data_IF_697327009729
#
_entry.id   IF_697327009729
#
_cell.length_a   1.000
_cell.length_b   1.000
_cell.length_c   1.000
_cell.angle_alpha   90.00
_cell.angle_beta   90.00
_cell.angle_gamma   90.00
#
_symmetry.space_group_name_H-M   'P 1'
#
loop_
_entity.id
_entity.type
_entity.pdbx_description
1 polymer ?
#
# COMPACT_ATOMS: atom_id res chain seq x y z
N UNK A 1 5.34 29.78 29.40
CA UNK A 1 5.52 30.60 28.20
C UNK A 1 6.12 30.52 27.57
N UNK A 2 6.18 30.85 25.85
CA UNK A 2 6.79 30.99 24.59
C UNK A 2 8.56 31.11 25.56
N UNK A 3 9.28 31.88 26.19
CA UNK A 3 10.40 31.94 26.83
C UNK A 3 11.05 30.66 27.57
N UNK A 4 9.91 30.11 27.96
CA UNK A 4 10.29 28.76 28.95
C UNK A 4 10.90 27.84 28.18
N UNK A 5 9.53 27.47 26.75
CA UNK A 5 10.13 27.07 25.87
C UNK A 5 11.48 26.84 24.75
N UNK A 6 11.58 28.01 24.42
CA UNK A 6 12.79 28.63 24.00
C UNK A 6 14.27 28.28 24.76
N UNK A 7 14.18 28.61 26.26
CA UNK A 7 15.05 28.32 27.15
C UNK A 7 15.05 26.52 27.65
N UNK A 8 14.27 26.19 27.27
CA UNK A 8 14.41 24.70 27.22
C UNK A 8 15.02 23.65 26.40
N UNK A 9 14.72 24.37 24.71
CA UNK A 9 15.33 23.91 23.93
C UNK A 9 16.92 24.38 23.94
N UNK A 10 17.32 25.70 24.04
CA UNK A 10 18.62 26.13 24.26
C UNK A 10 19.51 24.83 25.31
N UNK A 11 18.82 24.50 26.20
CA UNK A 11 19.43 23.34 27.22
C UNK A 11 19.40 22.21 26.40
N UNK A 12 18.78 22.06 25.86
CA UNK A 12 18.57 20.61 24.61
C UNK A 12 19.47 20.41 23.88
N UNK A 13 20.14 21.70 23.61
CA UNK A 13 21.24 21.99 22.84
C UNK A 13 20.48 22.35 20.96
N UNK A 14 19.37 22.46 20.69
CA UNK A 14 18.58 22.31 20.04
C UNK A 14 18.76 23.92 19.31
N UNK A 15 18.25 24.87 19.80
CA UNK A 15 18.57 25.90 19.63
C UNK A 15 19.48 26.61 19.75
N UNK A 16 20.05 27.91 19.20
CA UNK A 16 20.97 29.01 19.84
C UNK A 16 20.67 30.50 20.11
N UNK A 17 21.14 31.33 20.43
CA UNK A 17 20.73 32.64 20.11
C UNK A 17 21.64 32.86 19.90
N UNK A 18 21.47 33.22 18.17
CA UNK A 18 22.29 34.12 17.50
C UNK A 18 22.51 35.55 17.61
N UNK A 19 21.52 36.24 18.15
CA UNK A 19 21.69 37.80 18.43
C UNK A 19 20.66 38.22 19.18
N UNK A 20 20.43 39.08 20.05
CA UNK A 20 19.49 39.81 20.73
C UNK A 20 18.48 40.31 19.29
N UNK A 21 18.77 40.74 18.55
CA UNK A 21 18.40 41.08 17.24
C UNK A 21 17.44 40.25 16.09
N UNK A 22 18.60 39.35 15.81
CA UNK A 22 18.05 38.37 14.94
C UNK A 22 17.38 36.79 15.68
N UNK A 23 17.14 37.23 16.71
CA UNK A 23 16.60 36.06 17.39
C UNK A 23 17.48 34.41 17.88
N UNK A 24 16.60 33.33 17.87
CA UNK A 24 17.58 31.90 17.89
C UNK A 24 17.48 31.46 16.56
N UNK A 25 18.21 30.73 16.59
CA UNK A 25 18.54 29.60 15.26
C UNK A 25 18.36 28.42 15.61
N UNK A 26 17.99 27.32 14.45
CA UNK A 26 18.29 25.76 14.87
C UNK A 26 20.35 25.83 14.88
N UNK A 27 20.86 24.96 16.00
CA UNK A 27 21.79 24.46 15.93
C UNK A 27 21.97 22.95 14.77
N UNK A 28 23.15 22.57 14.40
CA UNK A 28 22.99 20.95 13.89
C UNK A 28 22.09 19.60 14.13
N UNK A 29 22.39 20.15 15.07
CA UNK A 29 21.49 19.25 16.27
C UNK A 29 19.88 19.17 16.09
N UNK A 30 19.85 20.73 16.40
CA UNK A 30 18.02 21.08 16.35
C UNK A 30 17.57 20.73 14.53
N UNK A 31 18.37 21.16 13.38
CA UNK A 31 17.98 21.18 12.42
C UNK A 31 17.87 19.21 12.19
N UNK A 32 18.43 18.43 12.25
CA UNK A 32 18.88 17.10 12.28
C UNK A 32 16.97 16.78 13.47
N UNK A 33 16.83 17.39 14.19
CA UNK A 33 15.87 16.75 14.97
C UNK A 33 14.61 17.14 14.16
N UNK A 34 14.62 18.90 13.76
CA UNK A 34 13.88 18.87 12.92
C UNK A 34 13.40 18.13 11.76
N UNK A 35 14.23 17.70 11.19
CA UNK A 35 14.38 16.63 9.96
C UNK A 35 13.77 15.26 10.58
N UNK A 36 13.92 15.17 11.53
CA UNK A 36 13.37 13.93 12.54
C UNK A 36 12.26 13.95 12.91
N UNK A 37 11.78 15.74 12.94
CA UNK A 37 10.63 16.32 13.74
C UNK A 37 9.47 16.07 12.67
N UNK A 38 9.42 15.72 11.33
CA UNK A 38 8.66 15.25 10.61
C UNK A 38 7.56 14.27 10.98
N UNK A 39 7.45 14.47 12.27
CA UNK A 39 6.57 13.01 13.32
C UNK A 39 5.26 13.75 13.04
N UNK A 40 5.14 15.22 13.03
CA UNK A 40 3.56 15.41 12.59
C UNK A 40 3.14 15.34 11.44
N UNK A 41 4.19 15.32 10.27
CA UNK A 41 3.40 14.30 8.71
C UNK A 41 3.76 13.31 8.64
N UNK A 42 4.27 12.18 10.00
CA UNK A 42 4.39 11.06 10.11
C UNK A 42 3.17 10.78 11.15
N UNK A 43 2.68 11.40 11.93
CA UNK A 43 1.24 11.33 12.72
C UNK A 43 0.38 11.70 11.72
N UNK A 44 0.09 11.98 10.87
CA UNK A 44 -0.76 11.44 9.79
C UNK A 44 -1.58 9.82 9.94
N UNK A 45 -2.68 9.73 10.39
CA UNK A 45 -3.07 8.86 10.62
C UNK A 45 -3.28 7.67 8.94
N UNK A 46 -3.07 6.68 8.74
CA UNK A 46 -2.84 6.07 7.55
C UNK A 46 -4.44 6.34 7.04
N UNK A 47 -5.43 6.14 7.99
CA UNK A 47 -6.72 7.17 7.08
C UNK A 47 -6.65 8.23 6.28
N UNK A 48 -5.59 9.25 6.56
CA UNK A 48 -5.56 10.30 5.88
C UNK A 48 -5.03 10.65 4.81
N UNK A 49 -4.30 9.66 4.96
CA UNK A 49 -2.93 9.59 3.81
C UNK A 49 -3.93 8.59 2.58
N UNK A 50 -4.72 7.58 2.92
CA UNK A 50 -5.70 6.97 2.15
C UNK A 50 -6.56 7.92 1.67
N UNK A 51 -7.35 9.24 2.22
CA UNK A 51 -8.03 9.06 1.72
C UNK A 51 -7.74 10.68 0.44
N UNK A 52 -6.32 11.30 1.01
CA UNK A 52 -5.51 12.00 -0.07
C UNK A 52 -5.17 11.14 -1.58
N UNK A 53 -4.74 10.17 -1.50
CA UNK A 53 -4.35 8.81 -2.44
C UNK A 53 -5.59 8.81 -3.20
N UNK A 54 -6.64 8.22 -2.54
CA UNK A 54 -8.07 8.13 -3.34
C UNK A 54 -8.30 9.39 -3.65
N UNK A 55 -8.12 10.50 -3.42
CA UNK A 55 -8.75 12.02 -4.39
C UNK A 55 -8.41 12.31 -5.08
N UNK A 56 -6.82 12.10 -5.16
CA UNK A 56 -5.77 12.71 -5.76
C UNK A 56 -5.67 11.52 -7.49
N UNK A 57 -5.74 10.75 -7.05
CA UNK A 57 -6.24 9.37 -7.92
C UNK A 57 -6.83 9.59 -9.15
N UNK A 58 -5.97 9.30 -10.64
CA UNK A 58 -6.35 10.08 -11.71
C UNK A 58 -6.89 8.91 -12.71
N UNK A 59 -6.91 7.72 -12.56
CA UNK A 59 -7.43 6.62 -13.04
C UNK A 59 -9.15 6.40 -13.13
N UNK A 60 -9.66 6.02 -14.78
CA UNK A 60 -10.35 6.27 -15.27
C UNK A 60 -11.34 4.47 -15.51
N UNK A 61 -11.56 4.16 -14.93
CA UNK A 61 -12.40 2.67 -15.47
C UNK A 61 -12.60 2.90 -16.73
N UNK A 62 -13.98 3.47 -17.35
CA UNK A 62 -14.16 3.19 -18.68
C UNK A 62 -13.20 3.83 -19.72
N UNK A 63 -12.08 4.62 -19.35
CA UNK A 63 -11.14 5.14 -20.31
C UNK A 63 -9.72 3.99 -20.52
N UNK A 64 -9.29 3.25 -19.44
CA UNK A 64 -8.41 2.44 -18.98
C UNK A 64 -7.35 3.23 -18.82
N UNK A 65 -6.81 4.56 -18.26
CA UNK A 65 -5.80 5.27 -18.06
C UNK A 65 -6.02 6.05 -17.08
N UNK A 66 -5.15 7.02 -16.54
CA UNK A 66 -4.54 7.95 -15.22
C UNK A 66 -4.23 7.01 -14.57
N UNK A 67 -3.96 7.69 -13.20
CA UNK A 67 -2.51 7.23 -12.18
C UNK A 67 -3.58 6.55 -10.96
N UNK A 68 -2.33 5.28 -10.61
CA UNK A 68 -2.96 4.19 -9.92
C UNK A 68 -2.49 4.30 -8.60
N UNK A 69 -2.60 4.04 -7.00
CA UNK A 69 -2.18 4.69 -5.82
C UNK A 69 -1.33 3.37 -6.15
N UNK A 70 0.28 3.21 -5.55
CA UNK A 70 1.03 1.78 -5.51
C UNK A 70 1.21 1.45 -4.42
N UNK A 71 2.54 0.71 -4.00
CA UNK A 71 3.08 0.48 -3.19
C UNK A 71 4.59 0.16 -4.14
N UNK A 72 5.71 0.33 -2.62
CA UNK A 72 7.21 0.10 -3.37
C UNK A 72 7.78 -0.68 -2.65
N UNK A 73 8.43 -1.64 -3.50
CA UNK A 73 9.82 -2.27 -2.76
C UNK A 73 11.06 -2.38 -3.09
N UNK A 74 11.94 -1.50 -2.29
CA UNK A 74 13.38 -1.47 -2.87
C UNK A 74 14.19 -2.70 -2.66
N UNK A 75 14.48 -3.60 -3.38
CA UNK A 75 15.71 -4.45 -3.18
C UNK A 75 17.11 -4.59 -4.21
N UNK A 76 18.01 -4.93 -3.66
CA UNK A 76 19.43 -5.30 -4.48
C UNK A 76 18.94 -5.83 -5.73
N UNK A 77 19.78 -4.84 -7.06
CA UNK A 77 19.49 -5.21 -8.35
C UNK A 77 20.18 -6.59 -8.59
N UNK A 78 20.92 -7.22 -7.80
CA UNK A 78 21.76 -8.33 -7.81
C UNK A 78 20.32 -9.65 -7.42
N UNK A 79 19.15 -8.94 -6.83
CA UNK A 79 18.32 -10.66 -6.50
C UNK A 79 16.96 -9.76 -7.76
N UNK A 80 17.29 -9.09 -8.43
CA UNK A 80 16.29 -9.38 -9.46
C UNK A 80 15.52 -10.44 -10.30
N UNK A 81 16.14 -11.17 -10.89
CA UNK A 81 15.84 -12.76 -11.26
C UNK A 81 15.49 -13.38 -10.14
N UNK A 82 15.41 -13.65 -8.89
CA UNK A 82 14.87 -14.48 -7.73
C UNK A 82 13.79 -13.39 -7.55
N UNK A 83 13.83 -12.26 -7.04
CA UNK A 83 12.57 -11.51 -7.05
C UNK A 83 11.10 -11.92 -7.83
N UNK A 84 11.68 -11.60 -9.09
CA UNK A 84 10.37 -12.31 -10.02
C UNK A 84 10.38 -13.54 -10.13
N UNK A 85 10.88 -14.79 -9.59
CA UNK A 85 10.79 -16.24 -9.24
C UNK A 85 9.63 -16.42 -8.31
N UNK A 86 9.74 -15.73 -7.66
CA UNK A 86 9.22 -15.72 -6.08
C UNK A 86 7.91 -14.78 -6.13
N UNK A 87 8.10 -13.73 -7.19
CA UNK A 87 6.33 -12.98 -6.70
C UNK A 87 5.70 -13.17 -8.13
N UNK A 88 5.81 -14.33 -8.96
CA UNK A 88 5.50 -14.73 -10.26
C UNK A 88 4.06 -15.51 -9.90
N UNK A 89 4.76 -16.45 -9.03
CA UNK A 89 3.69 -17.70 -8.65
C UNK A 89 2.63 -16.86 -7.73
N UNK A 90 3.06 -15.69 -6.59
CA UNK A 90 1.87 -15.12 -6.07
C UNK A 90 0.93 -14.19 -7.07
N UNK A 91 1.07 -13.81 -7.95
CA UNK A 91 0.52 -13.03 -8.89
C UNK A 91 -0.74 -14.48 -9.71
N UNK A 92 0.30 -15.65 -10.24
CA UNK A 92 -0.58 -16.78 -10.36
C UNK A 92 -2.17 -16.92 -9.90
N UNK A 93 -1.37 -17.05 -8.74
CA UNK A 93 -2.26 -17.21 -7.52
C UNK A 93 -3.33 -16.87 -7.18
N UNK A 94 -3.57 -15.10 -8.14
CA UNK A 94 -4.28 -13.88 -7.45
C UNK A 94 -4.10 -13.85 -6.31
N UNK A 95 -3.23 -13.56 -5.29
CA UNK A 95 -3.11 -13.47 -3.98
C UNK A 95 -2.54 -11.84 -3.55
N UNK A 96 -2.64 -11.02 -4.68
CA UNK A 96 -2.37 -9.83 -4.68
C UNK A 96 -3.36 -8.91 -4.99
N UNK A 97 -3.15 -7.50 -5.13
CA UNK A 97 -4.52 -6.36 -6.02
C UNK A 97 -4.12 -6.27 -7.59
N UNK A 98 -4.66 -7.36 -7.94
CA UNK A 98 -4.64 -7.62 -9.33
C UNK A 98 -3.41 -8.44 -9.86
N UNK A 99 -3.32 -8.53 -11.35
CA UNK A 99 -1.91 -9.10 -12.32
C UNK A 99 -1.11 -8.24 -12.49
N UNK A 100 -0.66 -6.81 -12.28
CA UNK A 100 -0.30 -5.51 -13.10
C UNK A 100 1.18 -5.63 -11.75
N UNK A 101 2.26 -5.40 -12.77
CA UNK A 101 4.10 -5.27 -11.83
C UNK A 101 4.56 -3.96 -12.16
N UNK A 102 5.01 -2.91 -12.19
CA UNK A 102 6.50 -2.42 -12.30
C UNK A 102 7.67 -2.83 -11.85
N UNK A 103 8.82 -2.70 -12.44
CA UNK A 103 9.98 -2.97 -12.20
C UNK A 103 10.74 -2.15 -12.55
N UNK A 104 11.28 -1.00 -11.88
CA UNK A 104 12.17 0.47 -11.89
C UNK A 104 13.48 0.02 -11.63
N UNK A 105 14.66 0.85 -12.54
CA UNK A 105 15.99 0.44 -12.68
C UNK A 105 16.20 1.89 -11.80
N UNK A 106 18.03 1.75 -11.21
CA UNK A 106 18.18 2.41 -10.58
C UNK A 106 18.35 4.08 -11.83
N UNK A 107 18.02 5.16 -10.97
CA UNK A 107 17.47 6.35 -11.34
C UNK A 107 16.64 6.55 -12.30
N UNK A 108 15.14 5.83 -12.29
CA UNK A 108 14.32 5.92 -12.47
C UNK A 108 13.30 6.44 -11.28
N UNK A 109 12.19 6.69 -11.98
CA UNK A 109 11.40 7.94 -10.86
C UNK A 109 10.22 6.52 -10.47
N UNK A 110 10.59 5.90 -9.30
CA UNK A 110 9.61 4.33 -8.61
C UNK A 110 8.19 5.46 -7.69
N UNK A 111 8.64 6.76 -7.23
CA UNK A 111 7.28 7.57 -6.51
C UNK A 111 7.49 8.75 -6.55
N UNK A 112 6.21 8.68 -7.74
CA UNK A 112 5.95 9.88 -8.32
C UNK A 112 5.65 11.29 -7.21
N UNK A 113 5.01 10.77 -6.14
CA UNK A 113 4.82 11.93 -5.43
C UNK A 113 5.80 12.58 -4.82
N UNK A 114 6.66 12.10 -4.28
CA UNK A 114 8.10 12.52 -3.85
C UNK A 114 9.04 12.82 -4.91
N UNK A 115 9.32 12.53 -6.49
CA UNK A 115 10.03 12.26 -7.19
C UNK A 115 11.17 11.46 -7.10
N UNK A 116 10.77 10.34 -6.00
CA UNK A 116 12.25 9.67 -6.02
C UNK A 116 12.64 9.00 -6.87
N UNK A 117 13.90 8.73 -6.59
CA UNK A 117 14.69 7.53 -7.66
C UNK A 117 14.93 6.62 -7.19
N UNK A 118 15.06 5.58 -8.01
CA UNK A 118 15.56 4.44 -7.36
C UNK A 118 17.50 4.51 -7.23
N UNK A 119 18.08 4.57 -6.09
CA UNK A 119 19.07 4.41 -5.81
C UNK A 119 20.36 3.12 -6.50
N UNK A 120 21.15 3.49 -7.12
CA UNK A 120 22.42 2.97 -7.50
C UNK A 120 22.71 1.31 -6.97
N UNK A 121 22.82 0.62 -7.53
CA UNK A 121 22.83 -0.79 -7.14
C UNK A 121 21.57 -1.39 -6.55
N UNK A 122 20.05 -0.92 -6.71
CA UNK A 122 18.97 -1.15 -6.62
C UNK A 122 17.80 -1.42 -7.51
N UNK A 123 16.71 -2.08 -7.41
CA UNK A 123 16.08 -2.01 -8.14
C UNK A 123 14.32 -1.69 -7.55
N UNK A 124 13.46 -1.12 -7.71
CA UNK A 124 12.20 -1.09 -7.09
C UNK A 124 10.84 -1.93 -8.02
N UNK A 125 10.62 -2.52 -7.14
CA UNK A 125 9.31 -3.64 -7.72
C UNK A 125 8.31 -2.37 -7.02
N UNK A 126 7.37 -2.44 -8.07
CA UNK A 126 6.34 -1.47 -7.80
C UNK A 126 4.63 -2.14 -7.99
N UNK A 127 3.97 -2.06 -7.12
CA UNK A 127 2.27 -3.48 -7.20
C UNK A 127 1.18 -2.22 -6.99
N UNK A 128 0.26 -2.58 -7.31
CA UNK A 128 -0.94 -1.67 -7.36
C UNK A 128 -1.14 -1.78 -5.70
N UNK A 129 -1.59 -0.61 -5.35
CA UNK A 129 -2.04 -0.76 -3.97
C UNK A 129 -3.63 -0.65 -3.94
N UNK A 130 -4.13 -1.02 -2.97
CA UNK A 130 -5.31 -1.51 -2.76
C UNK A 130 -6.41 -0.58 -2.67
N UNK A 131 -5.58 0.42 -2.09
CA UNK A 131 -6.56 1.63 -2.08
C UNK A 131 -7.01 2.31 -3.50
N UNK A 132 -6.18 2.22 -4.60
CA UNK A 132 -6.66 1.75 -6.02
C UNK A 132 -8.52 1.69 -5.85
N UNK A 133 -8.90 0.93 -5.52
CA UNK A 133 -10.09 0.57 -5.68
C UNK A 133 -11.18 1.88 -4.93
N UNK A 134 -10.39 2.00 -3.79
CA UNK A 134 -11.42 3.68 -3.25
C UNK A 134 -11.49 4.67 -4.58
N UNK A 135 -10.48 5.02 -5.08
CA UNK A 135 -10.47 5.60 -5.81
C UNK A 135 -11.31 5.28 -7.32
N UNK A 136 -11.22 4.78 -7.68
CA UNK A 136 -12.17 3.94 -8.69
C UNK A 136 -13.87 4.08 -8.04
N UNK A 137 -13.85 3.50 -7.20
CA UNK A 137 -15.34 3.27 -6.81
C UNK A 137 -15.99 4.88 -6.45
N UNK A 138 -15.10 5.54 -5.88
CA UNK A 138 -15.31 7.49 -5.53
C UNK A 138 -15.78 8.14 -6.78
N UNK A 139 -14.57 7.66 -7.59
CA UNK A 139 -14.97 8.18 -9.32
C UNK A 139 -16.04 7.78 -10.32
N UNK A 140 -16.45 6.80 -9.48
CA UNK A 140 -17.68 6.20 -10.15
C UNK A 140 -19.27 6.60 -8.96
N UNK A 141 -18.72 7.48 -8.26
CA UNK A 141 -19.97 8.10 -7.33
C UNK A 141 -20.25 7.02 -5.57
N UNK A 142 -19.04 6.08 -5.89
CA UNK A 142 -19.85 5.02 -4.64
C UNK A 142 -19.20 5.34 -3.53
N UNK A 143 -18.92 6.23 -2.70
CA UNK A 143 -18.28 6.13 -1.30
C UNK A 143 -17.83 5.48 -0.46
N UNK A 144 -16.50 4.91 -0.32
CA UNK A 144 -16.15 3.55 0.10
C UNK A 144 -15.26 3.73 1.95
N UNK A 145 -15.00 3.41 2.66
CA UNK A 145 -14.40 3.68 3.87
C UNK A 145 -13.64 2.41 4.13
N UNK A 146 -12.08 2.54 4.47
CA UNK A 146 -11.08 1.53 4.55
C UNK A 146 -11.83 1.17 6.14
N UNK A 147 -12.01 0.35 6.62
CA UNK A 147 -11.97 0.17 8.23
C UNK A 147 -10.56 -0.49 8.71
N UNK A 148 -10.64 -1.33 8.14
CA UNK A 148 -9.55 -2.34 8.70
C UNK A 148 -8.17 -2.99 8.02
N UNK A 149 -7.12 -3.44 8.34
CA UNK A 149 -6.18 -4.01 7.40
C UNK A 149 -6.15 -5.04 8.63
N UNK A 150 -5.73 -6.32 7.69
CA UNK A 150 -5.62 -7.47 8.58
C UNK A 150 -4.68 -8.09 7.95
N UNK A 151 -4.75 -9.79 8.51
CA UNK A 151 -4.75 -11.31 8.29
C UNK A 151 -5.75 -11.60 7.63
N UNK A 152 -5.88 -12.33 6.58
CA UNK A 152 -6.67 -13.14 6.20
C UNK A 152 -6.46 -14.42 5.77
N UNK A 153 -6.90 -15.29 6.64
CA UNK A 153 -6.58 -16.72 6.62
C UNK A 153 -7.33 -17.24 5.56
N UNK A 154 -6.71 -17.97 4.36
CA UNK A 154 -6.94 -19.02 3.17
C UNK A 154 -6.58 -20.05 3.66
N UNK A 155 -7.75 -20.81 2.94
CA UNK A 155 -7.81 -22.71 3.51
C UNK A 155 -8.49 -23.20 2.05
N UNK A 156 -7.99 -24.02 1.82
CA UNK A 156 -7.93 -24.73 0.46
C UNK A 156 -8.54 -23.29 -0.81
N UNK A 157 -7.44 -22.89 -1.00
CA UNK A 157 -7.69 -21.34 -1.74
C UNK A 157 -9.22 -20.69 -1.78
N UNK A 158 -9.61 -20.50 -0.85
CA UNK A 158 -10.95 -19.95 -0.25
C UNK A 158 -10.87 -19.37 1.35
N UNK A 159 -10.78 -17.66 0.96
CA UNK A 159 -11.05 -16.82 2.42
C UNK A 159 -12.10 -17.35 3.40
N UNK A 160 -11.21 -17.33 4.60
CA UNK A 160 -12.06 -18.22 5.91
C UNK A 160 -12.62 -17.52 6.78
N UNK A 161 -11.27 -16.30 7.18
CA UNK A 161 -11.80 -15.37 8.49
C UNK A 161 -10.61 -14.65 8.32
N UNK A 162 -10.92 -13.39 8.95
CA UNK A 162 -9.80 -12.53 9.99
C UNK A 162 -9.08 -13.37 10.83
N UNK A 163 -7.99 -13.30 10.91
CA UNK A 163 -7.30 -13.67 12.46
C UNK A 163 -6.47 -12.43 13.36
N UNK A 164 -5.99 -11.53 12.32
CA UNK A 164 -5.80 -10.48 12.78
C UNK A 164 -6.24 -8.95 12.32
N UNK A 165 -6.37 -7.73 12.82
CA UNK A 165 -7.06 -6.87 12.47
C UNK A 165 -6.45 -5.22 12.55
N UNK A 166 -6.17 -4.65 12.22
CA UNK A 166 -5.79 -3.12 12.53
C UNK A 166 -6.47 -2.35 12.14
N UNK A 167 -7.53 -1.08 12.61
CA UNK A 167 -7.91 -0.41 12.29
C UNK A 167 -7.03 0.86 11.65
N UNK A 168 -7.36 1.50 10.43
CA UNK A 168 -6.40 2.49 9.84
C UNK A 168 -6.78 3.74 10.57
N UNK A 169 -7.97 4.05 10.96
CA UNK A 169 -8.51 4.97 12.00
C UNK A 169 -7.50 5.45 13.06
N UNK A 170 -7.12 4.48 13.49
CA UNK A 170 -6.22 4.51 15.08
C UNK A 170 -4.52 4.20 15.12
N UNK A 171 -4.19 4.27 13.19
CA UNK A 171 -2.52 3.66 13.35
C UNK A 171 -2.32 4.55 12.71
N UNK A 172 -0.90 5.40 12.71
CA UNK A 172 0.28 5.89 11.95
C UNK A 172 0.71 5.23 10.93
N UNK A 173 0.90 3.81 10.68
CA UNK A 173 1.74 2.40 9.70
C UNK A 173 0.44 2.32 9.61
N UNK A 174 0.75 1.73 8.45
CA UNK A 174 0.11 0.80 7.47
C UNK A 174 0.44 -0.77 7.72
N UNK A 175 -0.89 -0.94 8.30
CA UNK A 175 -1.22 -2.17 9.28
C UNK A 175 -0.64 -3.50 8.25
N UNK A 176 -0.51 -3.73 6.81
CA UNK A 176 0.22 -4.80 6.52
C UNK A 176 1.45 -4.63 6.36
N UNK A 177 1.90 -3.14 6.16
CA UNK A 177 3.70 -2.87 6.52
C UNK A 177 3.98 -3.84 8.04
N UNK A 178 2.72 -3.84 8.65
CA UNK A 178 2.87 -4.04 10.10
C UNK A 178 3.42 -5.73 10.83
N UNK A 179 2.24 -6.37 9.56
CA UNK A 179 1.94 -7.65 10.07
C UNK A 179 3.60 -7.90 8.85
N UNK A 180 4.06 -7.28 7.84
CA UNK A 180 5.27 -8.18 7.12
C UNK A 180 6.31 -8.48 8.02
N UNK A 181 6.71 -7.08 8.69
CA UNK A 181 7.96 -6.92 9.65
C UNK A 181 7.91 -7.94 10.97
N UNK A 182 6.78 -7.96 11.14
CA UNK A 182 6.68 -8.82 12.36
C UNK A 182 6.21 -10.52 12.23
N UNK A 183 6.36 -10.21 10.67
CA UNK A 183 6.63 -11.93 9.79
C UNK A 183 5.34 -12.91 9.94
N UNK A 184 4.18 -12.38 10.50
CA UNK A 184 3.26 -13.21 10.79
C UNK A 184 2.28 -13.45 9.34
N UNK A 185 2.67 -12.86 7.87
CA UNK A 185 2.24 -13.74 6.73
C UNK A 185 3.20 -14.94 6.59
N UNK A 186 2.42 -15.79 5.44
CA UNK A 186 2.22 -16.97 4.78
C UNK A 186 2.41 -17.21 3.49
N UNK A 187 2.30 -15.93 2.65
CA UNK A 187 1.88 -15.70 1.21
C UNK A 187 2.55 -16.58 0.51
N UNK A 188 3.61 -17.95 0.60
CA UNK A 188 4.49 -18.25 -0.11
C UNK A 188 3.65 -19.51 0.19
N UNK A 189 3.55 -19.92 1.53
CA UNK A 189 2.74 -21.22 1.50
C UNK A 189 0.94 -21.39 1.13
N UNK A 190 0.94 -20.18 1.22
CA UNK A 190 -0.89 -20.05 0.62
C UNK A 190 -0.94 -19.78 -1.04
N UNK A 191 0.27 -19.71 -1.15
CA UNK A 191 0.45 -19.80 -2.56
C UNK A 191 0.88 -21.27 -3.18
N UNK A 192 1.38 -21.91 -2.88
CA UNK A 192 2.11 -23.39 -2.53
C UNK A 192 0.94 -24.57 -2.52
N UNK A 193 0.11 -24.20 -1.45
CA UNK A 193 -0.64 -25.15 -0.43
C UNK A 193 -2.01 -25.22 -1.05
N UNK A 194 -2.69 -23.39 -0.91
CA UNK A 194 -4.00 -23.18 -1.21
C UNK A 194 -4.33 -22.28 0.03
N UNK A 195 -3.17 -22.83 1.39
CA UNK A 195 -3.29 -22.68 3.04
C UNK A 195 -2.54 -21.62 3.45
N UNK A 196 -2.91 -20.96 4.10
CA UNK A 196 -1.76 -19.58 4.91
C UNK A 196 -2.36 -18.27 4.91
N UNK A 197 -1.72 -17.42 5.56
CA UNK A 197 -2.19 -15.94 5.89
C UNK A 197 -1.74 -14.77 5.09
N UNK A 198 -2.75 -14.28 4.80
CA UNK A 198 -2.20 -13.17 3.14
C UNK A 198 -3.20 -11.80 3.96
N UNK A 199 -2.30 -10.77 3.65
CA UNK A 199 -2.46 -9.11 4.18
C UNK A 199 -3.71 -8.96 3.29
N UNK A 200 -5.07 -8.59 3.98
CA UNK A 200 -5.79 -7.87 2.88
C UNK A 200 -6.66 -6.90 3.97
N UNK A 201 -7.19 -5.91 3.42
CA UNK A 201 -8.42 -5.25 3.93
C UNK A 201 -9.88 -5.13 4.18
N UNK A 202 -10.90 -5.05 5.03
CA UNK A 202 -12.26 -4.70 5.24
C UNK A 202 -12.41 -3.41 5.01
N UNK A 203 -13.45 -3.03 4.17
CA UNK A 203 -13.89 -1.73 3.70
C UNK A 203 -15.77 -2.05 3.69
N UNK A 204 -16.25 -1.04 3.46
CA UNK A 204 -17.54 -0.89 3.28
C UNK A 204 -18.06 0.00 2.80
N UNK A 205 -19.15 -0.07 1.65
CA UNK A 205 -19.39 0.75 1.03
C UNK A 205 -21.11 1.21 1.18
N UNK A 206 -22.08 2.10 0.71
CA UNK A 206 -23.54 1.87 0.76
C UNK A 206 -24.36 0.69 0.29
N UNK A 207 -24.84 -0.09 1.27
CA UNK A 207 -25.75 -0.85 0.52
C UNK A 207 -26.67 -0.99 -0.78
N UNK A 208 -27.20 0.43 -1.28
CA UNK A 208 -27.57 1.05 -2.42
C UNK A 208 -26.75 0.43 -3.42
N UNK A 209 -25.43 0.80 -3.29
CA UNK A 209 -24.56 0.51 -4.65
C UNK A 209 -24.41 -0.56 -4.91
N UNK A 210 -24.37 -1.84 -4.41
CA UNK A 210 -24.21 -3.47 -4.32
C UNK A 210 -23.95 -3.88 -5.77
N UNK A 211 -25.12 -3.24 -6.87
CA UNK A 211 -25.48 -4.15 -8.22
C UNK A 211 -24.08 -3.08 -8.77
N UNK A 212 -23.98 -1.90 -8.38
CA UNK A 212 -22.89 -0.97 -9.35
C UNK A 212 -21.55 -1.55 -9.07
N UNK A 213 -21.64 -1.86 -7.55
CA UNK A 213 -19.98 -2.64 -7.17
C UNK A 213 -19.66 -4.08 -7.74
N UNK A 214 -20.81 -4.87 -7.84
CA UNK A 214 -20.41 -5.99 -8.09
C UNK A 214 -20.48 -5.88 -10.11
N UNK A 215 -20.67 -4.79 -10.87
CA UNK A 215 -20.41 -4.77 -12.49
C UNK A 215 -18.92 -4.11 -12.46
N UNK A 216 -18.37 -3.20 -11.19
CA UNK A 216 -17.27 -2.77 -11.58
C UNK A 216 -15.73 -3.99 -10.96
N UNK A 217 -16.63 -4.58 -9.98
CA UNK A 217 -15.71 -5.63 -10.20
C UNK A 217 -15.67 -6.44 -10.80
N UNK A 218 -16.50 -6.91 -11.97
CA UNK A 218 -16.15 -8.01 -13.36
C UNK A 218 -15.37 -6.76 -14.43
N UNK A 219 -15.33 -5.78 -14.52
CA UNK A 219 -14.74 -4.70 -15.05
C UNK A 219 -13.16 -4.95 -15.12
N UNK A 220 -12.85 -4.63 -13.41
CA UNK A 220 -11.33 -4.53 -13.09
C UNK A 220 -10.78 -6.01 -13.44
N UNK A 221 -11.76 -7.08 -13.19
CA UNK A 221 -11.21 -8.71 -14.00
C UNK A 221 -10.46 -8.19 -15.15
N UNK A 222 -11.34 -7.07 -15.78
CA UNK A 222 -10.68 -7.50 -17.75
C UNK A 222 -9.38 -6.98 -17.62
N UNK A 223 -9.40 -5.79 -16.96
CA UNK A 223 -7.77 -4.97 -16.56
C UNK A 223 -6.91 -5.08 -15.95
N UNK A 224 -7.00 -6.76 -15.24
CA UNK A 224 -5.99 -6.90 -13.88
C UNK A 224 -5.82 -6.18 -12.93
N UNK A 225 -6.83 -5.80 -12.94
CA UNK A 225 -6.68 -4.63 -11.68
C UNK A 225 -7.96 -5.16 -10.28
N UNK A 226 -8.01 -7.05 -10.09
CA UNK A 226 -8.99 -7.83 -10.12
C UNK A 226 -8.14 -8.39 -8.24
N UNK A 227 -8.55 -7.22 -7.09
CA UNK A 227 -7.97 -8.10 -5.70
C UNK A 227 -9.54 -8.02 -4.61
N UNK A 228 -10.42 -7.84 -5.34
CA UNK A 228 -11.69 -8.43 -4.63
C UNK A 228 -11.96 -9.43 -4.26
N UNK A 229 -11.42 -10.03 -3.06
CA UNK A 229 -12.20 -11.67 -2.86
C UNK A 229 -13.64 -12.00 -2.45
N UNK A 230 -14.10 -11.07 -1.55
CA UNK A 230 -15.61 -10.95 -1.28
C UNK A 230 -16.06 -9.97 -1.46
N UNK A 231 -17.44 -10.21 -0.86
CA UNK A 231 -18.35 -8.57 -1.44
C UNK A 231 -19.84 -9.42 0.17
N UNK A 232 -19.97 -8.93 0.57
CA UNK A 232 -21.27 -9.05 1.68
C UNK A 232 -22.36 -8.94 0.64
N UNK A 233 -23.34 -9.42 2.09
CA UNK A 233 -24.88 -9.32 1.54
C UNK A 233 -24.85 -7.80 2.57
N UNK A 234 -25.95 -7.06 2.54
CA UNK A 234 -26.35 -5.77 2.76
C UNK A 234 -26.99 -5.67 4.60
N UNK A 235 -25.93 -5.61 5.35
CA UNK A 235 -26.39 -5.47 6.86
C UNK A 235 -25.75 -6.57 7.28
N UNK A 236 -25.31 -7.95 6.65
CA UNK A 236 -24.55 -9.26 7.20
C UNK A 236 -23.56 -9.03 7.31
N UNK A 237 -22.78 -9.22 8.42
CA UNK A 237 -21.28 -9.57 8.69
C UNK A 237 -20.38 -10.43 7.38
N UNK A 238 -19.51 -9.98 7.25
CA UNK A 238 -18.04 -10.51 6.70
C UNK A 238 -16.88 -11.26 6.69
N UNK A 239 -17.27 -12.70 7.06
CA UNK A 239 -16.37 -13.07 7.41
C UNK A 239 -16.04 -12.59 9.19
N UNK A 240 -17.10 -12.77 9.79
CA UNK A 240 -16.86 -12.22 11.61
C UNK A 240 -17.04 -10.57 11.46
N UNK A 241 -16.81 -10.05 10.34
CA UNK A 241 -17.26 -8.43 10.65
C UNK A 241 -18.27 -7.62 10.49
N UNK A 242 -19.17 -7.32 11.59
CA UNK A 242 -20.13 -6.74 11.20
C UNK A 242 -20.20 -5.43 10.11
N UNK A 243 -20.75 -5.24 9.18
CA UNK A 243 -20.91 -3.97 8.64
C UNK A 243 -22.16 -2.87 9.33
N UNK A 244 -21.50 -1.88 9.08
CA UNK A 244 -22.02 -0.79 9.77
C UNK A 244 -23.66 -1.21 8.69
N UNK A 245 -24.70 -0.08 9.75
CA UNK A 245 -25.82 0.21 8.97
C UNK A 245 -25.83 0.43 7.89
N UNK A 246 -26.78 0.24 6.98
CA UNK A 246 -26.78 0.44 5.64
C UNK A 246 -25.77 0.72 4.83
N UNK A 247 -24.42 -0.51 5.09
CA UNK A 247 -23.36 -0.68 4.54
C UNK A 247 -23.26 -2.02 4.00
N UNK A 248 -22.60 -2.52 3.26
CA UNK A 248 -22.33 -3.42 2.70
C UNK A 248 -20.49 -4.01 3.20
N UNK A 249 -20.34 -5.14 3.00
CA UNK A 249 -18.94 -5.89 3.68
C UNK A 249 -17.79 -5.81 2.45
N UNK A 250 -17.02 -5.26 1.89
CA UNK A 250 -15.97 -5.55 0.50
C UNK A 250 -14.49 -6.09 1.74
N UNK A 251 -13.83 -7.12 1.34
CA UNK A 251 -12.29 -8.10 1.24
C UNK A 251 -11.75 -7.82 0.42
N UNK A 252 -10.75 -6.99 0.26
CA UNK A 252 -9.87 -6.64 -1.10
C UNK A 252 -8.33 -6.85 -0.17
N UNK A 253 -7.45 -8.10 -1.28
CA UNK A 253 -5.87 -8.14 -1.22
C UNK A 253 -5.35 -6.93 -0.82
N UNK A 254 -4.22 -7.56 -0.13
CA UNK A 254 -2.55 -6.39 0.11
C UNK A 254 -2.14 -6.20 -1.03
N UNK A 255 -1.99 -5.53 -2.05
CA UNK A 255 -1.04 -4.99 -3.14
C UNK A 255 0.55 -5.56 -2.45
N UNK A 256 0.38 -5.39 -1.11
CA UNK A 256 1.70 -5.48 -0.67
C UNK A 256 2.36 -7.22 -0.64
N UNK A 257 1.16 -8.21 -0.93
CA UNK A 257 1.73 -9.55 -0.51
C UNK A 257 3.04 -9.94 -1.80
N UNK A 258 2.80 -9.42 -3.05
CA UNK A 258 4.35 -10.32 -3.53
C UNK A 258 5.61 -9.88 -2.56
N UNK A 259 5.36 -8.75 -2.02
CA UNK A 259 6.24 -7.92 -0.71
C UNK A 259 6.76 -9.01 0.47
N UNK A 260 5.54 -9.42 0.78
CA UNK A 260 5.47 -10.13 2.01
C UNK A 260 6.12 -11.53 1.74
N UNK A 261 6.16 -12.39 0.42
CA UNK A 261 6.25 -13.43 -0.04
C UNK A 261 8.17 -13.06 -0.42
N UNK A 262 8.77 -12.15 -0.69
CA UNK A 262 9.58 -11.41 -0.98
C UNK A 262 10.92 -11.97 0.62
N UNK A 263 10.33 -11.18 1.30
CA UNK A 263 10.86 -11.26 3.08
C UNK A 263 10.85 -12.63 3.20
N UNK A 264 9.48 -13.36 2.94
CA UNK A 264 9.38 -14.97 3.47
C UNK A 264 10.50 -15.87 2.68
N UNK A 265 10.77 -15.52 1.71
CA UNK A 265 12.25 -16.37 1.19
C UNK A 265 13.81 -15.50 1.67
N UNK A 266 13.44 -14.86 2.40
CA UNK A 266 14.46 -13.89 2.65
C UNK A 266 15.40 -12.67 1.78
N UNK A 267 14.57 -12.75 0.70
CA UNK A 267 15.04 -11.11 0.23
C UNK A 267 14.38 -10.01 1.19
N UNK A 268 15.14 -9.38 1.92
CA UNK A 268 14.58 -8.08 2.20
C UNK A 268 14.96 -6.86 1.45
N UNK A 269 13.84 -6.29 1.97
CA UNK A 269 13.59 -5.07 1.16
C UNK A 269 13.15 -4.45 1.78
N UNK A 270 13.19 -2.90 1.79
CA UNK A 270 12.96 -1.79 2.02
C UNK A 270 11.10 -1.53 1.50
N UNK A 271 9.94 -2.24 2.11
CA UNK A 271 8.43 -2.18 1.61
C UNK A 271 7.83 -0.41 2.36
N UNK A 272 7.24 -0.25 1.18
CA UNK A 272 6.24 1.24 1.88
C UNK A 272 5.11 1.03 0.87
N UNK A 273 3.84 1.16 1.71
CA UNK A 273 2.60 1.57 1.16
C UNK A 273 2.43 2.68 0.91
N UNK A 274 1.43 3.08 0.03
CA UNK A 274 0.68 4.54 -0.21
C UNK A 274 1.77 4.88 -0.71
N UNK A 275 3.05 4.55 -1.75
CA UNK A 275 3.88 5.30 -1.92
C UNK A 275 3.73 5.98 -3.16
N UNK A 276 2.72 6.32 -3.32
CA UNK A 276 2.08 7.53 -4.55
C UNK A 276 1.25 7.05 -5.45
N UNK A 277 1.35 7.94 -6.44
CA UNK A 277 0.39 7.63 -8.02
C UNK A 277 1.53 7.54 -9.09
N UNK A 278 1.37 6.31 -9.84
CA UNK A 278 2.10 6.46 -11.02
C UNK A 278 0.34 5.64 -12.28
N UNK A 279 1.19 5.96 -13.80
CA UNK A 279 0.18 5.87 -14.45
C UNK A 279 0.04 4.25 -14.89
N UNK A 280 -1.38 3.91 -15.09
CA UNK A 280 -1.81 2.52 -14.77
C UNK A 280 -0.49 1.96 -16.32
N UNK A 281 -0.78 2.37 -17.82
CA UNK A 281 -0.36 2.31 -18.73
C UNK A 281 1.53 2.04 -18.61
N UNK A 282 1.84 2.21 -17.49
CA UNK A 282 3.40 1.79 -17.20
C UNK A 282 3.59 0.53 -16.30
N UNK A 283 2.51 -0.31 -16.12
CA UNK A 283 2.14 -1.27 -15.63
C UNK A 283 2.17 -2.37 -16.57
N UNK A 284 2.80 -3.47 -16.68
CA UNK A 284 2.53 -4.46 -17.78
C UNK A 284 1.72 -6.29 -16.75
N UNK A 285 1.20 -6.53 -17.43
CA UNK A 285 0.82 -8.34 -16.86
C UNK A 285 1.90 -8.70 -16.28
N UNK A 286 1.67 -9.37 -15.27
CA UNK A 286 3.04 -10.02 -14.80
C UNK A 286 3.42 -11.00 -15.81
N UNK A 287 2.82 -11.51 -16.46
CA UNK A 287 3.10 -12.65 -17.77
C UNK A 287 3.96 -12.29 -18.48
N UNK A 288 3.98 -11.21 -18.70
CA UNK A 288 5.11 -10.28 -20.14
C UNK A 288 6.25 -9.66 -19.37
N UNK A 289 7.30 -9.92 -17.86
CA UNK A 289 7.70 -9.64 -17.14
C UNK A 289 9.30 -10.32 -18.03
N UNK A 290 9.26 -11.10 -18.68
CA UNK A 290 9.90 -11.91 -19.29
C UNK A 290 10.80 -11.20 -20.67
N UNK A 291 9.94 -10.39 -21.31
CA UNK A 291 10.22 -9.72 -22.46
C UNK A 291 10.56 -8.12 -22.21
N UNK A 292 10.77 -8.12 -20.42
CA UNK A 292 11.61 -6.67 -20.45
C UNK A 292 12.43 -6.81 -19.60
N UNK A 293 12.89 -7.87 -19.26
CA UNK A 293 14.16 -8.09 -18.64
C UNK A 293 15.13 -8.10 -19.79
N UNK A 294 14.99 -8.44 -21.31
CA UNK A 294 15.96 -8.66 -22.37
C UNK A 294 16.53 -7.34 -23.10
N UNK A 295 15.38 -6.24 -22.42
CA UNK A 295 15.63 -4.72 -23.29
C UNK A 295 16.20 -4.13 -22.67
N UNK A 296 17.52 -4.56 -21.46
CA UNK A 296 18.61 -3.73 -20.99
C UNK A 296 19.90 -4.38 -20.89
N UNK A 297 20.02 -5.47 -22.39
CA UNK A 297 21.49 -5.47 -22.51
C UNK A 297 22.10 -4.76 -24.03
#
# INVERSE_FOLDING_TARGET
SIRLHLRRLDREGLTELHSRRAGRRLTAQGAAEVEKGDVIERMAFVSGQIDELTYRMGFRLRAGAGTLVVNTTLLSARDEQAAIAIVRPVFAARLGMGSRLLIRRAGEVYDAGRGDRVPKGKIALVTVCSVTLNGILLKEGIPVTSRYGGLLEIRNRLPARFVELLEYGGTTQDPLELFIRARMTSVRRCEQTGNGLVGASFREFPSGALPAVLKIRDQLRLIGLDGIVAIGMPGQPLYGIPAGEGRTGLVVLGGLNPAAALDEAGLAGVHRSLAGLLEYRQFPEFRHLNMWTRRGE
#
